data_IF_170385910469
#
_entry.id   IF_170385910469
#
_cell.length_a   1.000
_cell.length_b   1.000
_cell.length_c   1.000
_cell.angle_alpha   90.00
_cell.angle_beta   90.00
_cell.angle_gamma   90.00
#
_symmetry.space_group_name_H-M   'P 1'
#
loop_
_entity.id
_entity.type
_entity.pdbx_description
1 polymer ?
#
# COMPACT_ATOMS: atom_id res chain seq x y z
N UNK A 1 38.78 8.69 2.44
CA UNK A 1 37.70 8.02 3.28
C UNK A 1 37.80 8.29 4.25
N UNK A 2 36.81 8.78 4.58
CA UNK A 2 35.73 9.20 6.05
C UNK A 2 35.00 8.08 6.26
N UNK A 3 34.47 7.14 6.67
CA UNK A 3 33.79 5.89 7.18
C UNK A 3 32.43 7.00 6.80
N UNK A 4 31.21 6.36 6.37
CA UNK A 4 30.17 7.02 6.13
C UNK A 4 29.39 6.76 7.47
N UNK A 5 28.52 7.61 8.15
CA UNK A 5 27.55 7.17 9.03
C UNK A 5 25.90 6.73 9.02
N UNK A 6 25.41 5.84 9.05
CA UNK A 6 23.86 5.33 9.03
C UNK A 6 23.20 6.08 10.50
N UNK A 7 22.32 7.04 9.52
CA UNK A 7 21.78 7.70 11.08
C UNK A 7 20.28 7.01 11.01
N UNK A 8 19.89 6.35 9.68
CA UNK A 8 18.22 5.46 10.29
C UNK A 8 18.76 4.65 9.24
N UNK A 9 17.96 3.34 9.41
CA UNK A 9 17.65 2.17 8.41
C UNK A 9 16.29 1.74 8.68
N UNK A 10 15.30 2.26 8.02
CA UNK A 10 14.32 1.48 7.64
C UNK A 10 13.07 0.71 6.87
N UNK A 11 12.67 -0.37 7.17
CA UNK A 11 12.24 -1.25 5.95
C UNK A 11 10.65 -0.80 6.13
N UNK A 12 9.69 -1.14 4.92
CA UNK A 12 8.56 -0.56 4.90
C UNK A 12 8.13 -2.02 6.09
N UNK A 13 6.45 -1.90 5.88
CA UNK A 13 5.83 -2.57 6.64
C UNK A 13 5.94 -4.01 6.13
N UNK A 14 5.90 -4.44 5.01
CA UNK A 14 6.12 -5.35 3.93
C UNK A 14 7.02 -6.12 3.19
N UNK A 15 8.34 -5.43 4.25
CA UNK A 15 9.69 -5.55 3.82
C UNK A 15 10.40 -5.98 2.48
N UNK A 16 9.66 -5.18 1.41
CA UNK A 16 9.34 -4.55 -0.03
C UNK A 16 10.77 -3.98 -0.15
N UNK A 17 10.89 -2.80 0.63
CA UNK A 17 11.55 -1.33 0.20
C UNK A 17 12.48 -1.81 1.83
N UNK A 18 13.48 -1.21 2.05
CA UNK A 18 14.27 -0.18 2.67
C UNK A 18 14.71 0.95 2.14
N UNK A 19 14.40 2.31 3.57
CA UNK A 19 15.18 3.13 3.10
C UNK A 19 16.35 3.55 4.12
N UNK A 20 17.31 4.40 3.99
CA UNK A 20 18.44 4.21 4.75
C UNK A 20 18.93 5.52 4.32
N UNK A 21 19.05 6.67 5.65
CA UNK A 21 19.70 7.98 5.74
C UNK A 21 21.12 7.80 6.06
N UNK A 22 21.76 8.24 5.20
CA UNK A 22 22.89 7.87 4.72
C UNK A 22 24.04 9.55 5.50
N UNK A 23 24.72 9.58 6.16
CA UNK A 23 25.72 10.68 5.95
C UNK A 23 27.01 10.08 5.15
N UNK A 24 27.22 10.61 4.29
CA UNK A 24 28.39 10.31 3.24
C UNK A 24 29.65 10.51 3.86
N UNK A 25 30.77 9.92 5.01
CA UNK A 25 31.74 10.26 5.61
C UNK A 25 32.46 11.23 4.42
N UNK A 26 32.93 11.24 2.83
CA UNK A 26 33.79 11.70 1.97
C UNK A 26 33.14 12.63 1.41
N UNK A 27 32.09 12.72 1.20
CA UNK A 27 30.82 12.96 0.55
C UNK A 27 29.74 14.44 1.91
N UNK A 28 30.26 14.35 3.06
CA UNK A 28 29.89 15.42 4.15
C UNK A 28 28.26 16.00 3.86
N UNK A 29 27.57 14.45 3.35
CA UNK A 29 25.98 15.20 2.77
C UNK A 29 25.22 13.71 3.34
N UNK A 30 23.88 14.47 3.45
CA UNK A 30 23.41 13.24 3.92
C UNK A 30 22.32 13.27 2.66
N UNK A 31 22.36 11.82 2.46
CA UNK A 31 21.19 11.17 1.30
C UNK A 31 20.51 9.86 2.27
N UNK A 32 19.05 9.91 1.72
CA UNK A 32 18.19 8.49 1.61
C UNK A 32 18.30 8.18 0.08
N UNK A 33 18.46 6.93 0.39
CA UNK A 33 18.56 5.98 -0.09
C UNK A 33 17.22 4.80 -0.30
N UNK A 34 16.67 4.55 -1.03
CA UNK A 34 15.47 3.94 -0.90
C UNK A 34 15.86 2.58 -2.51
N UNK A 35 15.28 1.03 -1.75
CA UNK A 35 15.44 -0.15 -2.80
C UNK A 35 15.11 -1.05 -2.06
N UNK A 36 14.79 -2.25 -3.41
CA UNK A 36 14.45 -3.15 -2.74
C UNK A 36 15.21 -4.13 -2.68
N UNK A 37 14.83 -4.98 -1.41
CA UNK A 37 16.24 -5.52 -0.96
C UNK A 37 16.30 -6.66 -1.83
N UNK A 38 15.67 -7.18 -2.19
CA UNK A 38 16.26 -8.56 -3.42
C UNK A 38 16.63 -7.54 -5.27
N UNK A 39 16.76 -6.09 -5.25
CA UNK A 39 17.46 -5.68 -6.41
C UNK A 39 17.72 -4.78 -6.32
N UNK A 40 19.12 -4.30 -4.95
CA UNK A 40 19.29 -3.28 -4.63
C UNK A 40 20.01 -2.26 -5.97
N UNK A 41 20.25 -2.23 -7.08
CA UNK A 41 20.52 -2.05 -8.10
C UNK A 41 19.75 -1.61 -8.70
N UNK A 42 18.49 -1.19 -8.16
CA UNK A 42 17.25 -0.25 -8.46
C UNK A 42 17.12 0.74 -7.46
N UNK A 43 17.93 1.40 -6.40
CA UNK A 43 18.51 1.85 -5.63
C UNK A 43 17.77 3.60 -6.43
N UNK A 44 17.16 3.95 -5.35
CA UNK A 44 16.91 5.56 -5.71
C UNK A 44 17.61 6.28 -4.70
N UNK A 45 17.87 7.82 -4.75
CA UNK A 45 18.57 8.60 -4.05
C UNK A 45 17.72 10.19 -3.67
N UNK A 46 17.60 10.24 -2.83
CA UNK A 46 17.45 12.04 -2.80
C UNK A 46 18.31 12.82 -1.40
N UNK A 47 18.75 13.85 -2.24
CA UNK A 47 19.23 14.32 -1.33
C UNK A 47 18.81 14.97 -0.28
N UNK A 48 19.35 15.01 0.98
CA UNK A 48 18.42 15.88 2.17
C UNK A 48 18.85 17.02 2.54
N UNK A 49 20.29 17.14 2.82
CA UNK A 49 21.03 18.48 3.36
C UNK A 49 22.54 17.95 3.02
N UNK A 50 23.60 19.05 3.45
CA UNK A 50 24.73 19.11 3.58
C UNK A 50 25.22 19.47 4.86
N UNK A 51 26.56 18.91 5.50
CA UNK A 51 27.05 18.96 6.62
C UNK A 51 27.45 20.12 6.54
N UNK A 52 28.43 20.48 5.71
CA UNK A 52 29.08 22.13 5.37
C UNK A 52 29.17 22.64 4.27
N UNK A 53 29.38 24.05 4.14
CA UNK A 53 29.02 24.63 2.77
C UNK A 53 30.30 24.12 1.96
N UNK A 54 30.06 24.70 0.75
CA UNK A 54 30.77 24.09 -0.73
C UNK A 54 30.42 25.08 -1.82
N UNK A 55 31.30 25.71 -2.35
CA UNK A 55 31.54 26.21 -3.75
C UNK A 55 31.27 25.23 -4.64
N UNK A 56 30.46 25.56 -6.11
CA UNK A 56 30.04 24.70 -7.36
C UNK A 56 31.68 24.23 -7.97
N UNK A 57 32.71 24.96 -7.68
CA UNK A 57 34.05 24.26 -8.47
C UNK A 57 34.33 22.84 -7.54
N UNK A 58 33.98 23.14 -6.70
CA UNK A 58 34.18 21.86 -5.46
C UNK A 58 33.23 20.50 -5.71
N UNK A 59 32.27 21.21 -5.98
CA UNK A 59 31.02 19.85 -6.68
C UNK A 59 31.46 19.19 -7.76
N UNK A 60 32.00 20.36 -8.86
CA UNK A 60 32.13 19.64 -10.39
C UNK A 60 33.52 18.64 -10.27
N UNK A 61 34.05 18.50 -9.44
CA UNK A 61 35.60 17.70 -9.02
C UNK A 61 35.49 16.38 -8.42
N UNK A 62 33.95 16.59 -7.47
CA UNK A 62 33.93 15.54 -6.95
C UNK A 62 32.52 14.53 -7.92
N UNK A 63 32.17 14.92 -8.65
CA UNK A 63 30.97 14.31 -10.00
C UNK A 63 32.06 13.46 -10.85
N UNK A 64 33.37 14.34 -11.08
CA UNK A 64 34.28 13.88 -12.08
C UNK A 64 34.84 12.58 -10.83
N UNK A 65 34.97 12.53 -10.00
CA UNK A 65 35.82 11.49 -9.14
C UNK A 65 34.83 10.14 -8.53
N UNK A 66 33.55 10.70 -9.21
CA UNK A 66 32.30 9.59 -9.22
C UNK A 66 32.14 9.26 -7.81
N UNK A 67 31.51 10.34 -6.95
CA UNK A 67 31.30 10.27 -5.41
C UNK A 67 29.57 10.97 -5.87
N UNK A 68 28.83 10.31 -4.47
CA UNK A 68 27.42 11.35 -5.31
C UNK A 68 27.17 12.87 -4.94
N UNK A 69 26.75 13.34 -6.08
CA UNK A 69 26.54 14.65 -5.99
C UNK A 69 26.12 15.69 -4.52
N UNK A 70 26.48 16.80 -3.66
CA UNK A 70 26.39 17.61 -2.90
C UNK A 70 25.70 18.75 -3.85
N UNK A 71 24.79 19.66 -3.03
CA UNK A 71 24.07 20.77 -4.18
C UNK A 71 24.79 21.62 -3.26
N UNK A 72 25.83 22.65 -4.34
CA UNK A 72 26.61 23.66 -3.85
C UNK A 72 25.64 24.91 -3.50
N UNK A 73 26.18 25.51 -2.29
CA UNK A 73 25.78 26.69 -1.51
C UNK A 73 24.88 27.80 -2.17
N UNK A 74 25.01 27.91 -3.59
CA UNK A 74 23.73 28.81 -4.40
C UNK A 74 22.99 28.11 -4.07
N UNK A 75 22.46 26.47 -4.30
CA UNK A 75 21.36 25.89 -4.59
C UNK A 75 20.71 25.27 -3.30
N UNK A 76 21.35 25.38 -2.11
CA UNK A 76 20.78 25.16 -0.78
C UNK A 76 20.49 26.41 -0.04
N UNK A 77 19.44 26.31 1.00
CA UNK A 77 18.98 27.64 1.92
C UNK A 77 19.84 27.12 3.58
N UNK A 78 18.94 27.66 4.45
CA UNK A 78 19.70 27.76 5.70
C UNK A 78 19.21 26.30 6.42
N UNK A 79 18.15 25.81 6.28
CA UNK A 79 17.56 24.28 6.40
C UNK A 79 18.17 23.51 5.41
N UNK A 80 19.22 23.77 4.58
CA UNK A 80 20.24 22.72 3.68
C UNK A 80 21.20 22.43 3.94
N UNK A 81 21.65 23.07 5.71
CA UNK A 81 22.71 23.05 6.46
C UNK A 81 22.67 22.39 7.43
N UNK A 82 22.75 20.80 7.73
CA UNK A 82 22.73 20.36 9.10
C UNK A 82 23.55 19.74 9.38
N UNK A 83 23.75 20.27 10.60
CA UNK A 83 24.91 19.94 11.44
C UNK A 83 25.28 18.99 12.84
N UNK A 84 23.71 18.67 12.74
CA UNK A 84 22.87 17.98 13.99
C UNK A 84 23.26 16.41 12.93
N UNK A 85 24.03 15.43 13.79
CA UNK A 85 24.21 13.76 13.09
C UNK A 85 23.61 13.08 14.42
N UNK A 86 23.32 13.89 15.42
CA UNK A 86 22.59 12.69 16.54
C UNK A 86 21.81 11.51 15.77
N UNK A 87 21.71 10.52 15.87
CA UNK A 87 20.76 9.51 15.47
C UNK A 87 19.69 9.76 15.97
N UNK A 88 19.53 9.98 16.89
CA UNK A 88 18.36 9.88 18.12
C UNK A 88 17.69 11.22 17.43
N UNK A 89 17.49 12.39 16.75
CA UNK A 89 17.38 13.21 16.75
C UNK A 89 16.64 13.12 15.28
N UNK A 90 16.75 12.06 14.29
CA UNK A 90 16.01 11.21 12.83
C UNK A 90 15.49 10.39 12.95
N UNK A 91 14.31 10.55 12.02
CA UNK A 91 13.54 9.25 11.61
C UNK A 91 13.17 9.09 9.98
N UNK A 92 13.23 7.81 9.87
CA UNK A 92 12.61 7.47 8.41
C UNK A 92 11.02 7.41 8.60
N UNK A 93 9.93 7.40 7.87
CA UNK A 93 8.99 7.04 8.22
C UNK A 93 7.65 7.02 6.73
N UNK A 94 7.83 5.57 6.40
CA UNK A 94 6.81 5.10 5.49
C UNK A 94 5.25 5.54 5.63
N UNK A 95 4.65 5.91 3.93
CA UNK A 95 3.63 6.51 4.19
C UNK A 95 2.52 4.94 4.41
N UNK A 96 1.43 5.57 4.82
CA UNK A 96 0.28 4.37 5.31
C UNK A 96 0.10 3.27 4.10
N UNK A 97 0.21 3.55 2.98
CA UNK A 97 0.61 2.80 2.13
C UNK A 97 1.75 2.36 1.64
N UNK A 98 3.00 2.54 2.35
CA UNK A 98 3.53 2.01 2.35
C UNK A 98 4.85 1.78 0.70
N UNK A 99 4.27 2.98 -0.09
CA UNK A 99 5.36 3.14 -0.93
C UNK A 99 5.67 4.50 -1.46
N UNK A 100 5.68 5.76 -0.10
CA UNK A 100 6.34 6.75 -0.12
C UNK A 100 7.36 7.35 1.21
N UNK A 101 8.30 7.77 1.65
CA UNK A 101 9.06 7.46 2.56
C UNK A 101 9.31 9.50 2.95
N UNK A 102 9.18 9.48 4.37
CA UNK A 102 9.53 10.90 4.86
C UNK A 102 10.78 10.46 5.60
N UNK A 103 11.40 11.55 5.49
CA UNK A 103 12.59 11.93 6.66
C UNK A 103 11.98 13.48 7.31
N UNK A 104 12.39 12.24 9.08
CA UNK A 104 12.23 13.66 9.88
C UNK A 104 13.10 14.12 10.48
N UNK A 105 13.30 14.94 10.75
CA UNK A 105 14.36 15.64 12.49
C UNK A 105 13.93 16.05 12.97
N UNK A 106 14.04 16.49 14.15
CA UNK A 106 13.27 17.03 15.42
C UNK A 106 11.89 17.01 15.27
N UNK A 107 11.11 16.11 14.62
CA UNK A 107 9.70 16.35 14.29
C UNK A 107 9.22 16.98 12.93
N UNK A 108 10.05 17.19 12.21
CA UNK A 108 10.34 18.29 11.36
C UNK A 108 10.16 17.28 10.15
N UNK A 109 9.57 17.47 8.88
CA UNK A 109 9.66 16.64 7.69
C UNK A 109 10.40 18.02 6.85
N UNK A 110 11.48 16.89 6.34
CA UNK A 110 12.77 17.87 5.68
C UNK A 110 12.88 17.11 4.42
N UNK A 111 12.79 16.09 4.19
CA UNK A 111 12.61 15.41 2.58
C UNK A 111 11.38 14.85 2.76
N UNK A 112 10.71 14.70 1.44
CA UNK A 112 9.89 13.26 1.17
C UNK A 112 10.42 12.65 -0.40
N UNK A 113 10.52 11.48 -0.42
CA UNK A 113 10.27 10.62 -1.20
C UNK A 113 9.26 10.06 -1.87
N UNK A 114 8.79 10.37 -3.25
CA UNK A 114 6.99 10.34 -3.02
C UNK A 114 7.39 8.96 -4.05
N UNK A 115 6.12 7.72 -4.33
CA UNK A 115 5.80 6.57 -4.78
C UNK A 115 6.08 6.73 -6.35
N UNK A 116 5.59 7.95 -7.18
CA UNK A 116 5.73 8.12 -8.06
C UNK A 116 7.19 8.42 -8.59
N UNK A 117 7.83 9.21 -7.92
CA UNK A 117 9.22 9.28 -8.12
C UNK A 117 10.33 8.98 -8.75
N UNK A 118 10.25 7.68 -8.19
CA UNK A 118 11.83 6.28 -8.68
C UNK A 118 11.06 6.19 -10.06
N UNK A 119 9.71 5.91 -10.50
CA UNK A 119 9.59 5.45 -11.96
C UNK A 119 9.79 6.54 -12.84
N UNK A 120 9.58 7.89 -12.33
CA UNK A 120 9.53 9.17 -12.95
C UNK A 120 10.94 9.72 -13.40
N UNK A 121 12.27 9.05 -12.95
CA UNK A 121 13.16 9.73 -12.28
C UNK A 121 13.06 10.94 -11.65
N UNK A 122 12.48 10.95 -10.58
CA UNK A 122 12.23 12.38 -10.03
C UNK A 122 12.81 12.08 -8.80
N UNK A 123 13.86 12.94 -8.15
CA UNK A 123 14.78 12.06 -6.65
C UNK A 123 13.52 12.54 -5.86
N UNK A 124 12.77 13.52 -5.48
CA UNK A 124 12.06 13.66 -4.52
C UNK A 124 12.36 15.29 -3.95
N UNK A 125 11.61 15.55 -2.65
CA UNK A 125 11.46 17.21 -2.51
C UNK A 125 12.46 16.87 -0.89
N UNK A 126 13.13 18.67 -1.04
CA UNK A 126 13.65 18.20 0.56
C UNK A 126 13.62 20.06 0.86
N UNK A 127 13.33 20.09 1.89
CA UNK A 127 13.35 21.60 2.49
C UNK A 127 14.76 22.31 2.72
N UNK A 128 15.71 21.61 2.38
CA UNK A 128 17.15 22.74 2.13
C UNK A 128 17.02 22.65 0.84
N UNK A 129 16.60 22.71 0.04
CA UNK A 129 16.69 23.29 -1.73
C UNK A 129 15.95 24.12 -2.35
N UNK A 130 16.56 24.86 -2.84
CA UNK A 130 16.19 26.32 -3.41
C UNK A 130 15.53 26.52 -4.89
N UNK A 131 16.15 25.49 -5.73
CA UNK A 131 15.57 25.16 -7.06
C UNK A 131 15.70 23.58 -7.87
N UNK A 132 14.91 23.49 -8.12
CA UNK A 132 14.96 22.17 -8.97
C UNK A 132 16.51 21.38 -9.83
N UNK A 133 16.76 20.37 -9.22
CA UNK A 133 17.80 20.19 -9.13
C UNK A 133 17.90 18.52 -9.58
N UNK A 134 18.93 17.37 -9.98
CA UNK A 134 18.92 16.40 -10.33
C UNK A 134 18.55 15.52 -9.17
N UNK A 135 18.91 15.99 -8.17
CA UNK A 135 19.07 15.19 -6.66
C UNK A 135 18.20 15.42 -5.59
N UNK A 136 17.53 16.42 -6.01
CA UNK A 136 16.42 17.31 -5.23
C UNK A 136 15.18 18.31 -5.57
N UNK A 137 14.16 18.38 -5.29
CA UNK A 137 13.71 19.71 -5.84
C UNK A 137 12.76 20.08 -4.44
N UNK A 138 12.60 21.59 -4.58
CA UNK A 138 12.28 22.25 -3.26
C UNK A 138 11.03 21.95 -2.67
N UNK A 139 10.86 21.18 -1.25
CA UNK A 139 9.76 20.91 -0.27
C UNK A 139 9.37 22.35 0.08
N UNK A 140 7.91 22.75 -0.31
CA UNK A 140 7.45 23.91 -0.09
C UNK A 140 6.10 23.56 1.11
N UNK A 141 5.93 24.45 1.64
CA UNK A 141 4.85 24.30 2.80
C UNK A 141 3.29 24.02 1.75
N UNK A 142 3.40 24.51 0.40
CA UNK A 142 2.20 23.79 -0.27
C UNK A 142 2.55 22.62 -0.43
N UNK A 143 2.88 21.88 -0.69
CA UNK A 143 3.39 20.24 -0.90
C UNK A 143 2.38 19.32 0.07
N UNK A 144 1.49 19.00 -1.02
CA UNK A 144 0.48 18.21 -0.34
C UNK A 144 0.57 17.31 0.10
N UNK A 145 2.18 16.42 0.17
CA UNK A 145 2.53 15.34 1.04
C UNK A 145 2.94 15.70 2.09
N UNK A 146 3.12 16.91 2.55
CA UNK A 146 3.15 17.58 3.83
C UNK A 146 2.15 16.95 5.01
N UNK A 147 1.16 17.44 3.87
CA UNK A 147 -0.35 17.29 5.00
C UNK A 147 -0.52 15.71 5.36
N UNK A 148 -0.29 15.19 3.95
CA UNK A 148 -0.78 13.58 4.33
C UNK A 148 -0.17 12.80 4.58
N UNK A 149 1.26 13.60 5.49
CA UNK A 149 2.33 12.47 6.00
C UNK A 149 1.59 12.96 7.46
N UNK A 150 1.51 14.18 7.76
CA UNK A 150 0.70 14.81 8.71
C UNK A 150 -0.09 13.89 9.63
N UNK A 151 -1.41 13.53 8.81
CA UNK A 151 -2.50 13.16 9.30
C UNK A 151 -2.27 11.53 9.39
N UNK A 152 -0.97 11.01 8.43
CA UNK A 152 -0.40 9.64 8.58
C UNK A 152 -0.13 9.39 9.94
N UNK A 153 0.70 10.39 10.39
CA UNK A 153 1.62 10.27 12.24
C UNK A 153 0.40 10.67 12.75
N UNK A 154 -0.12 11.33 12.59
CA UNK A 154 -1.47 11.60 13.80
C UNK A 154 -2.07 10.71 14.37
N UNK A 155 -2.67 9.85 13.13
CA UNK A 155 -3.59 8.46 13.06
C UNK A 155 -2.39 7.18 13.71
N UNK A 156 -1.29 7.37 13.75
CA UNK A 156 -0.52 5.92 14.20
C UNK A 156 -0.29 6.26 15.37
N UNK A 157 -0.26 8.11 16.00
CA UNK A 157 0.11 8.05 17.41
C UNK A 157 -1.20 8.08 18.28
N UNK A 158 -2.36 7.88 16.86
CA UNK A 158 -3.67 7.81 18.70
C UNK A 158 -3.70 6.37 17.89
N UNK A 159 -2.91 5.71 17.44
CA UNK A 159 -3.41 4.41 17.54
C UNK A 159 -3.10 3.72 19.05
N UNK A 160 -4.36 2.76 19.33
CA UNK A 160 -4.52 1.86 20.21
C UNK A 160 -5.24 0.63 20.18
N UNK A 161 -4.69 -0.10 21.06
CA UNK A 161 -5.74 -1.32 21.02
C UNK A 161 -7.35 -1.38 21.31
N UNK A 162 -7.52 -0.04 21.55
CA UNK A 162 -8.75 0.04 21.73
C UNK A 162 -9.70 0.89 20.11
N UNK A 163 -8.50 1.32 19.24
CA UNK A 163 -9.00 1.77 17.69
C UNK A 163 -8.81 0.41 16.69
N UNK A 164 -8.19 -0.67 17.38
CA UNK A 164 -8.02 -2.16 16.84
C UNK A 164 -9.54 -2.59 16.56
N UNK A 165 -10.00 -2.63 18.28
CA UNK A 165 -11.52 -3.27 18.73
C UNK A 165 -12.17 -2.45 18.39
N UNK A 166 -12.97 -1.39 17.78
CA UNK A 166 -13.71 -0.75 17.37
C UNK A 166 -13.82 -0.68 15.83
N UNK A 167 -12.63 -0.63 14.93
CA UNK A 167 -12.83 -0.78 13.77
C UNK A 167 -12.96 -2.22 13.56
N UNK A 168 -12.68 -3.55 14.45
CA UNK A 168 -12.88 -5.12 14.27
C UNK A 168 -14.30 -4.99 14.62
N UNK A 169 -15.18 -5.00 15.68
CA UNK A 169 -16.60 -5.03 16.12
C UNK A 169 -17.32 -4.22 15.13
N UNK A 170 -17.05 -3.06 15.02
CA UNK A 170 -17.95 -2.05 13.35
C UNK A 170 -17.61 -2.87 12.27
N UNK A 171 -16.88 -4.01 11.69
CA UNK A 171 -16.47 -4.62 10.61
C UNK A 171 -17.19 -5.80 10.86
N UNK A 172 -17.00 -6.38 11.96
CA UNK A 172 -17.77 -7.58 12.09
C UNK A 172 -19.41 -7.44 12.06
N UNK A 173 -19.63 -6.49 13.03
CA UNK A 173 -21.35 -5.85 12.70
C UNK A 173 -21.77 -5.76 11.19
N UNK A 174 -21.06 -5.26 10.55
CA UNK A 174 -21.70 -4.89 8.89
C UNK A 174 -21.75 -5.88 8.56
N UNK A 175 -20.93 -7.44 8.83
CA UNK A 175 -21.08 -8.57 8.34
C UNK A 175 -22.37 -9.47 8.56
N UNK A 176 -22.81 -9.08 9.93
CA UNK A 176 -23.72 -10.08 10.45
C UNK A 176 -24.75 -10.64 9.21
N UNK A 177 -25.64 -10.06 8.85
CA UNK A 177 -26.59 -10.63 7.72
C UNK A 177 -26.29 -11.09 6.86
N UNK A 178 -24.90 -11.59 6.89
CA UNK A 178 -24.31 -12.63 5.72
C UNK A 178 -23.83 -13.66 6.21
N UNK A 179 -23.21 -13.86 7.90
CA UNK A 179 -23.20 -14.98 8.50
C UNK A 179 -24.13 -16.00 8.69
N UNK A 180 -24.39 -16.84 8.25
CA UNK A 180 -25.18 -17.68 8.20
C UNK A 180 -24.98 -19.02 9.01
N UNK A 181 -24.35 -19.02 10.12
CA UNK A 181 -23.68 -19.84 10.83
C UNK A 181 -22.29 -19.59 11.71
N UNK A 182 -22.07 -20.35 13.18
CA UNK A 182 -21.24 -20.04 13.96
C UNK A 182 -19.69 -19.29 13.05
N UNK A 183 -19.38 -18.25 13.08
CA UNK A 183 -18.51 -17.77 12.59
C UNK A 183 -17.23 -18.16 13.44
N UNK A 184 -16.40 -18.42 12.44
CA UNK A 184 -14.92 -18.69 12.94
C UNK A 184 -13.77 -17.34 12.60
N UNK A 185 -12.84 -16.97 13.44
CA UNK A 185 -12.29 -16.08 13.27
C UNK A 185 -10.75 -16.84 13.33
N UNK A 186 -9.97 -16.04 12.44
CA UNK A 186 -8.81 -16.43 11.94
C UNK A 186 -7.44 -15.16 11.58
N UNK A 187 -6.42 -15.07 12.88
CA UNK A 187 -5.65 -14.26 13.24
C UNK A 187 -4.60 -14.51 11.64
N UNK A 188 -4.64 -13.26 10.61
CA UNK A 188 -3.58 -13.20 9.67
C UNK A 188 -2.89 -12.25 9.65
N UNK A 189 -2.30 -11.30 10.43
CA UNK A 189 -1.73 -10.69 10.69
C UNK A 189 -0.62 -11.37 11.22
N UNK A 190 -0.09 -12.21 11.39
CA UNK A 190 1.08 -12.87 12.32
C UNK A 190 1.61 -12.13 13.44
N UNK A 191 0.66 -11.63 14.20
CA UNK A 191 0.95 -10.71 15.45
C UNK A 191 1.81 -9.34 15.69
N UNK A 192 1.66 -8.89 13.96
CA UNK A 192 2.61 -7.69 13.64
C UNK A 192 1.35 -6.57 13.65
N UNK A 193 1.81 -5.38 13.56
CA UNK A 193 0.73 -4.27 13.08
C UNK A 193 1.00 -4.47 11.52
N UNK A 194 -0.09 -4.31 10.66
CA UNK A 194 -1.65 -3.51 11.36
C UNK A 194 -1.98 -5.10 11.73
N UNK A 195 -3.38 -5.57 12.75
CA UNK A 195 -4.00 -6.10 12.88
C UNK A 195 -4.73 -6.73 11.74
N UNK A 196 -4.91 -8.00 11.25
CA UNK A 196 -5.70 -8.54 10.23
C UNK A 196 -6.17 -9.66 10.61
N UNK A 197 -7.62 -10.07 9.95
CA UNK A 197 -8.16 -11.42 10.65
C UNK A 197 -8.99 -11.95 8.94
N UNK A 198 -9.26 -12.91 9.29
CA UNK A 198 -10.22 -13.66 8.35
C UNK A 198 -11.39 -14.02 9.18
N UNK A 199 -12.48 -13.43 8.13
CA UNK A 199 -13.66 -14.51 9.17
C UNK A 199 -14.38 -15.40 7.78
N UNK A 200 -15.25 -16.30 8.54
CA UNK A 200 -15.75 -17.59 8.10
C UNK A 200 -17.05 -17.73 8.71
N UNK A 201 -17.80 -17.91 7.90
CA UNK A 201 -19.04 -17.86 8.61
C UNK A 201 -19.77 -18.97 7.85
N UNK A 202 -20.05 -20.64 7.79
CA UNK A 202 -20.85 -21.76 7.02
C UNK A 202 -21.64 -21.87 7.29
N UNK A 203 -23.06 -22.49 6.51
CA UNK A 203 -23.97 -23.60 7.17
C UNK A 203 -24.86 -23.90 6.25
N UNK A 204 -25.58 -24.75 6.52
CA UNK A 204 -26.03 -25.60 4.99
C UNK A 204 -26.46 -24.77 3.75
N UNK A 205 -25.33 -24.71 3.13
CA UNK A 205 -25.81 -24.82 1.40
C UNK A 205 -24.87 -22.86 1.33
N UNK A 206 -24.35 -22.11 2.53
CA UNK A 206 -23.89 -21.04 2.23
C UNK A 206 -22.75 -21.06 3.17
N UNK A 207 -21.64 -19.92 2.41
CA UNK A 207 -20.16 -19.94 3.02
C UNK A 207 -20.43 -18.01 3.00
N UNK A 208 -19.80 -17.50 4.05
CA UNK A 208 -19.27 -16.19 3.51
C UNK A 208 -18.30 -16.28 4.59
N UNK A 209 -17.51 -15.40 3.40
CA UNK A 209 -15.39 -15.48 4.27
C UNK A 209 -15.22 -14.29 3.92
N UNK A 210 -14.79 -13.43 4.90
CA UNK A 210 -14.13 -11.86 4.43
C UNK A 210 -13.10 -11.71 5.48
N UNK A 211 -11.91 -10.36 4.77
CA UNK A 211 -11.09 -10.09 6.00
C UNK A 211 -11.62 -9.02 6.95
N UNK A 212 -11.30 -8.90 7.57
CA UNK A 212 -11.69 -7.55 9.02
C UNK A 212 -9.96 -6.84 9.22
N UNK A 213 -9.60 -5.82 8.86
CA UNK A 213 -8.41 -4.87 8.95
C UNK A 213 -7.74 -4.76 7.93
N UNK A 214 -8.16 -5.13 6.65
CA UNK A 214 -7.64 -4.77 5.46
C UNK A 214 -7.59 -3.44 5.32
N UNK A 215 -8.29 -2.84 5.63
CA UNK A 215 -8.70 -1.24 5.08
C UNK A 215 -8.11 -0.45 6.27
N UNK A 216 -7.12 -1.42 7.39
CA UNK A 216 -6.48 -0.36 8.37
C UNK A 216 -4.96 0.71 7.36
N UNK A 217 -5.20 -0.02 6.12
CA UNK A 217 -4.09 0.78 5.46
C UNK A 217 -4.77 1.07 3.83
N UNK A 218 -4.45 1.92 3.74
CA UNK A 218 -5.08 2.13 2.08
C UNK A 218 -4.18 1.44 1.06
N UNK A 219 -4.66 1.16 0.34
CA UNK A 219 -4.17 0.35 -1.17
C UNK A 219 -2.66 0.99 -2.01
N UNK A 220 -1.66 0.68 -2.10
CA UNK A 220 -1.03 1.30 -2.73
C UNK A 220 -1.75 2.12 -4.11
N UNK A 221 -1.47 2.96 -5.13
CA UNK A 221 -1.91 3.39 -6.67
C UNK A 221 -1.55 4.64 -6.65
N UNK A 222 -2.46 5.69 -7.93
CA UNK A 222 -2.23 6.68 -8.30
C UNK A 222 -3.46 7.52 -7.16
N UNK A 223 -2.75 8.46 -6.55
CA UNK A 223 -3.29 9.37 -5.68
C UNK A 223 -4.61 10.18 -6.51
N UNK A 224 -5.50 10.24 -5.97
CA UNK A 224 -6.85 10.57 -7.23
C UNK A 224 -6.60 11.99 -6.87
N UNK A 225 -6.74 12.46 -8.54
CA UNK A 225 -7.04 14.08 -8.83
C UNK A 225 -7.65 14.11 -8.19
N UNK A 226 -8.99 14.05 -7.66
CA UNK A 226 -10.55 14.53 -7.75
C UNK A 226 -10.90 14.27 -6.28
N UNK A 227 -11.48 15.32 -5.53
CA UNK A 227 -12.35 14.80 -4.52
C UNK A 227 -13.79 13.94 -4.38
N UNK A 228 -13.94 13.22 -5.61
CA UNK A 228 -15.00 12.28 -5.73
C UNK A 228 -14.54 10.61 -6.04
N UNK A 229 -13.03 10.56 -5.56
CA UNK A 229 -12.27 9.82 -5.90
C UNK A 229 -13.00 8.34 -4.50
N UNK A 230 -12.66 7.19 -4.99
CA UNK A 230 -13.39 6.43 -4.01
C UNK A 230 -12.18 5.87 -3.30
N UNK A 231 -12.23 5.67 -2.18
CA UNK A 231 -11.26 5.28 -1.25
C UNK A 231 -10.53 4.18 -1.58
N UNK A 232 -9.08 4.11 -1.16
CA UNK A 232 -8.20 2.90 -1.38
C UNK A 232 -8.09 1.77 -0.11
N UNK A 233 -8.64 2.02 0.72
CA UNK A 233 -9.23 1.44 2.07
C UNK A 233 -10.23 0.09 1.57
N UNK A 234 -10.04 -1.22 1.66
CA UNK A 234 -10.77 -2.24 1.52
C UNK A 234 -10.73 -3.18 2.24
N UNK A 235 -12.42 -3.97 2.62
CA UNK A 235 -11.96 -5.10 3.07
C UNK A 235 -12.62 -6.29 1.38
N UNK A 236 -11.84 -7.17 1.00
CA UNK A 236 -12.44 -8.17 0.73
C UNK A 236 -13.16 -9.27 1.14
N UNK A 237 -14.00 -9.93 0.19
CA UNK A 237 -14.83 -11.48 0.53
C UNK A 237 -15.77 -12.38 -0.48
N UNK A 238 -16.41 -13.08 -0.19
CA UNK A 238 -16.67 -14.62 -0.92
C UNK A 238 -17.74 -14.87 -0.28
N UNK A 239 -18.67 -14.78 -1.16
CA UNK A 239 -20.67 -15.28 -0.90
C UNK A 239 -20.37 -16.44 -1.84
N UNK A 240 -21.11 -17.65 -1.50
CA UNK A 240 -21.32 -18.65 -2.31
C UNK A 240 -21.75 -20.07 -1.02
N UNK A 241 -21.92 -21.25 -2.14
CA UNK A 241 -22.65 -22.73 -1.37
C UNK A 241 -20.95 -22.74 -0.80
N UNK A 242 -21.73 -23.43 0.17
CA UNK A 242 -20.59 -24.25 1.61
C UNK A 242 -20.19 -25.28 0.74
N UNK A 243 -18.54 -25.19 0.73
CA UNK A 243 -17.63 -26.40 0.15
C UNK A 243 -16.56 -26.91 0.76
N UNK A 244 -15.89 -27.78 0.22
CA UNK A 244 -14.89 -28.40 1.23
C UNK A 244 -13.53 -26.97 1.08
N UNK A 245 -13.53 -26.33 -0.24
CA UNK A 245 -12.29 -25.30 -0.81
C UNK A 245 -12.95 -24.19 0.66
N UNK A 246 -13.69 -24.27 1.36
CA UNK A 246 -13.73 -22.81 2.20
C UNK A 246 -12.43 -22.50 2.78
N UNK A 247 -12.01 -23.27 3.66
CA UNK A 247 -10.26 -23.13 4.10
C UNK A 247 -9.44 -23.10 3.27
N UNK A 248 -9.50 -23.51 2.00
CA UNK A 248 -8.57 -22.76 1.29
C UNK A 248 -8.46 -21.45 0.54
N UNK A 249 -9.82 -21.05 0.72
CA UNK A 249 -10.15 -19.83 -0.04
C UNK A 249 -10.23 -18.77 1.31
N UNK A 250 -10.18 -19.34 2.39
CA UNK A 250 -9.31 -18.54 3.32
C UNK A 250 -8.14 -17.95 3.86
N UNK A 251 -7.57 -19.23 2.72
CA UNK A 251 -5.63 -19.27 2.60
C UNK A 251 -5.85 -18.16 1.70
N UNK A 252 -6.34 -18.03 0.61
CA UNK A 252 -6.26 -17.33 -0.61
C UNK A 252 -6.49 -16.24 -0.20
N UNK A 253 -7.59 -15.64 0.35
CA UNK A 253 -7.49 -14.66 1.10
C UNK A 253 -7.25 -13.95 1.79
N UNK A 254 -5.91 -14.69 3.02
CA UNK A 254 -4.89 -14.32 3.25
C UNK A 254 -3.80 -13.87 2.74
N UNK A 255 -3.48 -14.27 1.67
CA UNK A 255 -2.59 -14.16 0.98
C UNK A 255 -2.58 -12.33 -0.27
N UNK A 256 -4.17 -12.26 -0.74
CA UNK A 256 -4.79 -11.11 -1.34
C UNK A 256 -4.58 -10.13 0.16
N UNK A 257 -5.11 -10.31 0.95
CA UNK A 257 -5.46 -9.29 2.02
C UNK A 257 -3.80 -8.73 1.89
N UNK A 258 -2.46 -9.30 1.45
CA UNK A 258 -1.59 -8.43 1.65
C UNK A 258 -0.81 -7.93 0.20
N UNK A 259 -1.22 -8.49 -0.81
CA UNK A 259 -1.38 -8.68 -2.31
C UNK A 259 -0.51 -7.09 -2.71
N UNK A 260 -1.84 -6.32 -2.39
CA UNK A 260 -1.53 -4.88 -2.75
C UNK A 260 -0.03 -4.03 -2.35
N UNK A 261 -0.20 -4.21 -0.94
CA UNK A 261 1.00 -3.56 -0.59
C UNK A 261 3.10 -4.29 -1.35
N UNK A 262 2.66 -5.34 -1.28
CA UNK A 262 3.80 -6.53 -1.68
C UNK A 262 4.41 -6.46 -3.33
N UNK A 263 3.01 -6.00 -4.08
CA UNK A 263 3.17 -5.72 -5.29
C UNK A 263 3.23 -4.19 -6.30
N UNK A 264 3.18 -3.16 -4.67
CA UNK A 264 2.60 -1.98 -5.48
C UNK A 264 1.77 -1.60 -6.05
N UNK A 265 0.58 -2.23 -5.65
CA UNK A 265 -0.50 -2.26 -6.78
C UNK A 265 -2.04 -1.80 -6.15
N UNK A 266 -3.34 -2.42 -6.38
CA UNK A 266 -4.35 -2.16 -6.19
C UNK A 266 -5.39 -3.17 -6.49
N UNK A 267 -6.37 -3.48 -6.00
CA UNK A 267 -7.49 -3.83 -6.32
C UNK A 267 -9.12 -3.08 -6.44
N UNK A 268 -9.56 -3.08 -7.57
CA UNK A 268 -10.57 -2.18 -7.97
C UNK A 268 -12.21 -3.32 -8.61
N UNK A 269 -13.07 -2.83 -8.28
CA UNK A 269 -14.00 -3.45 -9.12
C UNK A 269 -13.38 -3.64 -10.95
N UNK A 270 -14.05 -4.72 -11.38
CA UNK A 270 -13.58 -5.11 -13.07
C UNK A 270 -12.47 -5.60 -13.08
N UNK A 271 -11.06 -5.92 -11.82
CA UNK A 271 -10.38 -6.60 -11.84
C UNK A 271 -10.58 -7.89 -12.16
N UNK A 272 -9.39 -9.44 -12.27
CA UNK A 272 -9.66 -10.38 -11.96
C UNK A 272 -8.40 -11.04 -12.00
N UNK A 273 -8.20 -11.63 -10.94
CA UNK A 273 -7.65 -12.78 -10.31
C UNK A 273 -6.96 -13.98 -10.24
N UNK A 274 -5.63 -14.65 -11.12
CA UNK A 274 -5.63 -15.95 -11.21
C UNK A 274 -6.03 -16.38 -9.58
N UNK A 275 -6.70 -17.72 -9.18
CA UNK A 275 -6.87 -18.23 -7.98
C UNK A 275 -6.80 -20.04 -8.19
N UNK A 276 -6.00 -20.68 -7.13
CA UNK A 276 -6.05 -22.52 -7.36
C UNK A 276 -6.96 -22.81 -6.05
N UNK A 277 -8.07 -21.81 -5.35
CA UNK A 277 -8.73 -22.32 -4.47
C UNK A 277 -9.77 -23.13 -4.85
N UNK A 278 -10.52 -23.24 -6.11
CA UNK A 278 -10.98 -24.04 -5.90
C UNK A 278 -10.93 -25.92 -7.09
N UNK A 279 -9.36 -25.66 -6.88
CA UNK A 279 -8.54 -26.92 -7.88
C UNK A 279 -9.40 -28.48 -7.43
N UNK A 280 -9.27 -28.28 -6.60
CA UNK A 280 -9.87 -29.86 -5.46
C UNK A 280 -11.76 -29.63 -5.99
N UNK A 281 -12.10 -29.20 -5.69
CA UNK A 281 -13.58 -29.51 -5.85
C UNK A 281 -14.65 -28.61 -7.41
N UNK A 282 -14.00 -27.27 -7.43
CA UNK A 282 -14.44 -26.81 -9.03
C UNK A 282 -13.29 -26.76 -10.16
N UNK A 283 -12.44 -27.59 -10.46
CA UNK A 283 -10.94 -26.94 -11.31
C UNK A 283 -11.65 -25.89 -12.46
N UNK A 284 -12.56 -25.87 -12.56
CA UNK A 284 -12.82 -25.20 -14.06
C UNK A 284 -13.03 -23.57 -13.64
N UNK A 285 -13.31 -23.13 -12.26
CA UNK A 285 -13.12 -22.06 -11.62
C UNK A 285 -11.33 -21.79 -11.45
N UNK A 286 -11.01 -20.97 -12.08
CA UNK A 286 -9.12 -20.68 -12.16
C UNK A 286 -8.87 -19.39 -11.67
N UNK A 287 -9.93 -18.45 -11.25
CA UNK A 287 -9.85 -17.24 -11.62
C UNK A 287 -11.35 -16.46 -10.82
N UNK A 288 -10.79 -15.06 -10.44
CA UNK A 288 -11.85 -14.57 -9.51
C UNK A 288 -12.08 -13.48 -9.89
N UNK A 289 -13.50 -12.35 -10.46
CA UNK A 289 -13.65 -11.35 -10.55
C UNK A 289 -13.39 -10.51 -9.20
N UNK A 290 -13.48 -8.96 -9.72
CA UNK A 290 -13.61 -8.64 -8.17
C UNK A 290 -14.81 -7.86 -9.08
N UNK A 291 -15.32 -7.44 -7.65
CA UNK A 291 -16.85 -6.46 -8.22
C UNK A 291 -17.27 -5.82 -6.76
N UNK A 292 -17.07 -4.68 -6.65
CA UNK A 292 -18.11 -3.50 -5.67
C UNK A 292 -19.54 -3.55 -5.45
N UNK A 293 -19.73 -4.00 -6.95
CA UNK A 293 -21.80 -3.94 -6.88
C UNK A 293 -22.05 -4.96 -7.81
N UNK A 294 -23.31 -5.52 -7.71
CA UNK A 294 -23.67 -6.43 -8.80
C UNK A 294 -25.33 -6.45 -8.32
N UNK A 295 -26.66 -7.02 -8.54
CA UNK A 295 -27.54 -6.90 -8.67
C UNK A 295 -27.62 -8.58 -7.58
N UNK A 296 -26.94 -9.51 -7.82
CA UNK A 296 -26.95 -10.95 -6.77
C UNK A 296 -25.91 -10.51 -5.97
N UNK A 297 -25.17 -9.36 -5.48
CA UNK A 297 -24.72 -9.15 -4.90
C UNK A 297 -24.71 -8.70 -3.32
N UNK A 298 -25.03 -8.22 -1.99
CA UNK A 298 -25.10 -7.95 -1.21
C UNK A 298 -25.02 -6.46 -1.01
N UNK A 299 -25.06 -5.66 -0.41
CA UNK A 299 -24.45 -4.37 0.16
C UNK A 299 -23.88 -4.31 1.33
N UNK A 300 -22.17 -4.28 0.65
CA UNK A 300 -21.59 -3.96 2.65
C UNK A 300 -20.82 -2.57 3.11
N UNK A 301 -22.61 -2.16 4.19
CA UNK A 301 -21.67 -0.59 5.02
C UNK A 301 -20.34 -0.75 5.79
N UNK A 302 -19.36 -0.60 5.45
CA UNK A 302 -18.44 -0.92 6.55
C UNK A 302 -18.19 0.87 7.20
N UNK A 303 -17.63 0.53 8.57
CA UNK A 303 -17.30 2.04 9.38
C UNK A 303 -16.27 2.83 8.75
N UNK A 304 -16.25 3.62 9.35
CA UNK A 304 -14.97 4.61 8.51
C UNK A 304 -13.99 4.35 9.80
N UNK A 305 -12.51 4.33 8.59
CA UNK A 305 -11.01 4.25 9.16
C UNK A 305 -10.28 5.60 8.45
N UNK A 306 -9.78 6.38 9.73
CA UNK A 306 -8.92 7.59 9.77
C UNK A 306 -10.00 8.87 8.92
N UNK A 307 -11.00 8.56 9.25
CA UNK A 307 -11.91 9.87 8.14
C UNK A 307 -12.51 9.22 6.89
N UNK A 308 -11.80 7.92 6.25
CA UNK A 308 -12.44 7.37 4.80
C UNK A 308 -13.34 6.58 5.23
N UNK A 309 -14.28 6.41 4.11
CA UNK A 309 -15.40 5.32 4.44
C UNK A 309 -14.58 4.27 3.39
N UNK A 310 -14.05 3.02 3.84
CA UNK A 310 -13.76 1.67 2.77
C UNK A 310 -14.65 1.60 2.34
N UNK A 311 -14.37 0.77 1.42
CA UNK A 311 -15.16 -0.07 0.15
C UNK A 311 -14.87 -1.56 0.26
N UNK A 312 -16.30 -1.93 0.34
CA UNK A 312 -16.50 -4.08 0.27
C UNK A 312 -16.42 -4.34 -1.40
N UNK A 313 -15.24 -4.83 -1.51
CA UNK A 313 -14.82 -5.64 -3.02
C UNK A 313 -15.31 -7.33 -2.59
N UNK A 314 -16.39 -7.82 -3.38
CA UNK A 314 -16.45 -9.19 -3.06
C UNK A 314 -15.93 -10.13 -4.63
N UNK A 315 -15.19 -10.78 -4.21
CA UNK A 315 -14.73 -11.97 -4.99
C UNK A 315 -15.57 -12.85 -5.73
N UNK A 316 -15.87 -13.05 -6.83
CA UNK A 316 -16.35 -14.01 -7.45
C UNK A 316 -15.91 -15.08 -8.24
N UNK A 317 -15.63 -16.43 -8.24
CA UNK A 317 -15.33 -17.85 -8.75
C UNK A 317 -15.55 -17.50 -10.44
N UNK A 318 -14.99 -17.28 -11.27
CA UNK A 318 -15.22 -17.45 -12.84
C UNK A 318 -13.97 -18.42 -13.35
N UNK A 319 -14.47 -18.63 -14.81
CA UNK A 319 -13.53 -19.55 -15.49
C UNK A 319 -12.85 -19.02 -16.51
N UNK A 320 -11.71 -19.82 -17.01
CA UNK A 320 -11.03 -18.89 -18.10
C UNK A 320 -11.85 -18.62 -19.31
N UNK A 321 -12.82 -18.70 -19.37
CA UNK A 321 -13.71 -18.18 -20.69
C UNK A 321 -14.44 -17.12 -20.08
N UNK A 322 -14.34 -16.83 -18.72
CA UNK A 322 -15.30 -15.47 -18.65
C UNK A 322 -14.50 -14.71 -18.01
N UNK A 323 -13.49 -15.21 -17.75
CA UNK A 323 -11.92 -14.27 -17.55
C UNK A 323 -11.38 -13.74 -19.12
N UNK A 324 -11.68 -14.33 -20.34
CA UNK A 324 -11.26 -13.62 -21.63
C UNK A 324 -12.72 -12.83 -21.75
N UNK A 325 -14.14 -13.32 -21.72
CA UNK A 325 -15.11 -12.53 -22.00
C UNK A 325 -14.82 -10.92 -21.17
N UNK A 326 -14.57 -11.19 -19.94
CA UNK A 326 -14.19 -9.79 -19.14
C UNK A 326 -13.16 -9.35 -19.55
N UNK A 327 -11.96 -9.38 -20.12
CA UNK A 327 -10.84 -9.25 -21.16
C UNK A 327 -11.01 -8.42 -22.29
N UNK A 328 -12.27 -9.15 -23.08
CA UNK A 328 -12.51 -8.82 -24.24
C UNK A 328 -13.67 -7.67 -24.81
N UNK A 329 -14.67 -8.19 -23.31
CA UNK A 329 -15.85 -7.61 -23.61
C UNK A 329 -16.18 -6.52 -22.09
N UNK A 330 -15.61 -6.43 -21.52
CA UNK A 330 -15.46 -5.92 -19.77
C UNK A 330 -16.16 -6.41 -19.04
N UNK A 331 -15.79 -6.49 -17.64
CA UNK A 331 -15.89 -7.08 -16.51
C UNK A 331 -17.42 -6.60 -15.67
N UNK A 332 -18.26 -5.45 -16.41
CA UNK A 332 -19.54 -5.11 -16.53
C UNK A 332 -20.58 -6.17 -17.70
N UNK A 333 -20.32 -6.75 -18.90
CA UNK A 333 -20.99 -7.45 -19.43
C UNK A 333 -20.78 -8.95 -18.66
N UNK A 334 -19.32 -9.16 -18.56
CA UNK A 334 -19.67 -10.66 -17.53
C UNK A 334 -20.69 -10.75 -16.34
N UNK A 335 -20.38 -9.29 -15.26
CA UNK A 335 -21.50 -8.91 -14.46
C UNK A 335 -22.83 -9.55 -14.83
N UNK A 336 -23.00 -8.98 -16.13
CA UNK A 336 -24.68 -8.80 -16.19
C UNK A 336 -24.75 -10.59 -16.95
N UNK A 337 -23.61 -10.64 -17.54
CA UNK A 337 -24.17 -12.32 -17.77
C UNK A 337 -24.48 -13.39 -16.79
N UNK A 338 -23.47 -13.08 -15.92
CA UNK A 338 -23.60 -13.63 -14.39
C UNK A 338 -24.78 -13.35 -13.70
N UNK A 339 -25.83 -12.06 -13.63
CA UNK A 339 -26.51 -11.48 -13.29
C UNK A 339 -28.13 -12.52 -13.79
N UNK A 340 -27.93 -12.49 -15.44
CA UNK A 340 -28.89 -13.55 -16.22
C UNK A 340 -28.68 -15.28 -15.57
N UNK A 341 -27.87 -15.56 -14.88
CA UNK A 341 -27.25 -17.11 -14.27
C UNK A 341 -28.11 -17.41 -13.35
N UNK A 342 -28.97 -18.81 -13.48
CA UNK A 342 -29.82 -19.12 -12.04
C UNK A 342 -29.06 -19.02 -10.67
N UNK A 343 -27.55 -19.23 -10.60
CA UNK A 343 -27.16 -19.23 -9.54
C UNK A 343 -25.56 -18.56 -9.72
N UNK A 344 -25.38 -17.31 -10.10
CA UNK A 344 -24.34 -16.84 -10.28
C UNK A 344 -23.02 -17.16 -9.16
N UNK A 345 -23.37 -17.52 -7.91
CA UNK A 345 -22.55 -17.35 -7.02
C UNK A 345 -21.83 -19.15 -6.86
N UNK A 346 -22.72 -20.13 -7.53
CA UNK A 346 -22.40 -21.85 -7.15
C UNK A 346 -21.47 -22.03 -8.48
N UNK A 347 -20.52 -22.41 -7.38
CA UNK A 347 -19.44 -23.32 -7.82
C UNK A 347 -19.93 -24.62 -8.62
N UNK A 348 -21.04 -24.66 -9.31
CA UNK A 348 -22.04 -26.24 -9.69
C UNK A 348 -22.57 -25.21 -11.31
N UNK A 349 -22.83 -24.00 -11.37
CA UNK A 349 -22.98 -23.42 -12.49
C UNK A 349 -22.48 -23.67 -14.23
N UNK A 350 -22.76 -23.72 -15.11
CA UNK A 350 -22.19 -23.68 -16.67
C UNK A 350 -21.54 -22.39 -16.54
N UNK A 351 -20.39 -22.47 -17.27
CA UNK A 351 -19.73 -21.25 -17.45
C UNK A 351 -20.42 -20.24 -18.22
N UNK A 352 -20.85 -18.94 -18.50
CA UNK A 352 -21.58 -18.19 -18.91
C UNK A 352 -20.67 -17.38 -20.35
N UNK A 353 -21.25 -17.00 -21.24
CA UNK A 353 -20.33 -17.23 -22.56
C UNK A 353 -21.05 -15.55 -23.28
#
# INVERSE_FOLDING_TARGET
>A
MQESVILREQPNLFETQVAILEVDGDNESIYLYVFPPQAPKQMHALWVGNYSERDAAQVEEQMRAALPPRLPHAEINEAGLIQDLEPDNWDVRWSLDQQSVAVWHLEKIVAIMPSWGPANRFPGFALGCKNETSVAWPLTSENVLLTRFAQEDEFLRDWSEDSWRQIQEGTLKSYESLHVGTMRYFAADQGKWPPLAITLSSNEGRSFMATAGMAILPMPGAEPDDDDAKSRRIELGMIGDTSEADEEVCRALSGLARYPWRYATHFDHAHTIPTEAFAGVAPQFTHLAIAETASFLPNVGLPQVAGEQPRFLFLIPITAAEQKLAENRGTQTLLEKLEASPAPLSLKRDPVE
#
